data_IF_645210369290
#
_entry.id   IF_645210369290
#
_cell.length_a   1.000
_cell.length_b   1.000
_cell.length_c   1.000
_cell.angle_alpha   90.00
_cell.angle_beta   90.00
_cell.angle_gamma   90.00
#
_symmetry.space_group_name_H-M   'P 1'
#
loop_
_entity.id
_entity.type
_entity.pdbx_description
1 polymer ?
#
# COMPACT_ATOMS: atom_id res chain seq x y z
N UNK A 1 19.01 22.15 -10.28
CA UNK A 1 19.08 20.21 -10.23
C UNK A 1 17.67 20.28 -10.17
N UNK A 2 16.71 20.29 -11.27
CA UNK A 2 15.17 19.42 -11.36
C UNK A 2 15.11 18.56 -11.79
N UNK A 3 15.71 17.30 -10.67
CA UNK A 3 15.02 16.08 -10.49
C UNK A 3 13.48 16.01 -10.28
N UNK A 4 12.56 16.92 -10.05
CA UNK A 4 11.29 16.65 -10.31
C UNK A 4 10.41 17.27 -10.81
N UNK A 5 10.84 17.17 -12.50
CA UNK A 5 9.93 18.05 -13.77
C UNK A 5 8.84 16.47 -14.05
N UNK A 6 8.20 16.50 -14.29
CA UNK A 6 6.89 15.78 -14.92
C UNK A 6 7.52 14.94 -16.39
N UNK A 7 8.68 15.38 -16.84
CA UNK A 7 9.70 14.62 -17.89
C UNK A 7 10.88 13.91 -17.14
N UNK A 8 10.92 14.28 -15.62
CA UNK A 8 12.19 13.50 -15.05
C UNK A 8 11.31 11.80 -14.53
N UNK A 9 12.37 11.60 -13.52
CA UNK A 9 12.32 10.40 -12.59
C UNK A 9 11.03 10.70 -11.62
N UNK A 10 10.50 11.17 -11.79
CA UNK A 10 9.00 11.49 -10.87
C UNK A 10 8.10 11.17 -11.96
N UNK A 11 8.29 11.74 -13.20
CA UNK A 11 6.90 11.19 -14.48
C UNK A 11 6.94 9.88 -14.72
N UNK A 12 8.44 9.12 -14.57
CA UNK A 12 8.84 7.67 -14.69
C UNK A 12 7.71 6.76 -13.40
N UNK A 13 7.92 7.06 -12.41
CA UNK A 13 7.07 6.60 -11.22
C UNK A 13 5.62 6.88 -11.32
N UNK A 14 5.13 7.46 -11.26
CA UNK A 14 4.00 8.29 -11.60
C UNK A 14 2.83 7.26 -12.73
N UNK A 15 3.90 6.82 -13.61
CA UNK A 15 3.30 6.35 -14.79
C UNK A 15 3.24 4.44 -14.34
N UNK A 16 4.30 4.22 -13.60
CA UNK A 16 4.17 2.82 -13.08
C UNK A 16 3.31 2.25 -11.86
N UNK A 17 3.18 3.76 -11.27
CA UNK A 17 1.66 3.27 -9.95
C UNK A 17 0.61 3.70 -10.96
N UNK A 18 0.29 4.10 -11.72
CA UNK A 18 -0.93 4.14 -12.54
C UNK A 18 -0.98 2.73 -13.01
N UNK A 19 -0.08 2.06 -13.55
CA UNK A 19 -0.28 0.92 -14.08
C UNK A 19 -0.32 0.06 -13.14
N UNK A 20 0.61 -0.32 -12.01
CA UNK A 20 0.47 -0.81 -10.97
C UNK A 20 -1.57 -0.97 -9.88
N UNK A 21 -1.68 0.42 -10.18
CA UNK A 21 -3.00 0.82 -9.93
C UNK A 21 -4.29 -0.08 -10.53
N UNK A 22 -3.99 0.02 -11.96
CA UNK A 22 -4.97 -0.73 -13.16
C UNK A 22 -5.10 -1.55 -12.99
N UNK A 23 -3.79 -2.65 -12.75
CA UNK A 23 -3.52 -4.15 -12.96
C UNK A 23 -4.29 -4.66 -11.72
N UNK A 24 -4.14 -3.84 -10.42
CA UNK A 24 -4.18 -4.25 -9.02
C UNK A 24 -5.84 -4.38 -8.82
N UNK A 25 -6.61 -3.59 -9.77
CA UNK A 25 -8.12 -3.54 -10.11
C UNK A 25 -8.20 -4.92 -10.82
N UNK A 26 -7.49 -5.14 -12.16
CA UNK A 26 -7.46 -6.52 -12.74
C UNK A 26 -7.32 -7.55 -11.82
N UNK A 27 -6.45 -7.29 -11.13
CA UNK A 27 -6.32 -8.74 -10.14
C UNK A 27 -7.56 -8.61 -9.10
N UNK A 28 -8.04 -7.85 -8.99
CA UNK A 28 -9.14 -8.06 -7.86
C UNK A 28 -10.40 -8.71 -8.64
N UNK A 29 -10.35 -8.18 -9.83
CA UNK A 29 -11.54 -8.13 -10.44
C UNK A 29 -11.41 -9.67 -11.14
N UNK A 30 -10.06 -10.01 -11.20
CA UNK A 30 -9.92 -11.94 -11.93
C UNK A 30 -10.23 -12.56 -10.56
N UNK A 31 -9.96 -12.13 -9.30
CA UNK A 31 -9.90 -13.42 -7.86
C UNK A 31 -10.90 -14.76 -7.72
N UNK A 32 -12.20 -14.06 -8.31
CA UNK A 32 -12.77 -15.18 -8.05
C UNK A 32 -12.45 -16.59 -9.15
N UNK A 33 -12.46 -16.25 -10.12
CA UNK A 33 -11.75 -16.97 -11.60
C UNK A 33 -10.15 -17.44 -10.79
N UNK A 34 -9.25 -16.78 -10.85
CA UNK A 34 -7.76 -17.15 -10.64
C UNK A 34 -8.16 -18.21 -9.59
N UNK A 35 -8.79 -18.07 -8.39
CA UNK A 35 -9.23 -18.96 -7.19
C UNK A 35 -9.26 -20.12 -7.43
N UNK A 36 -10.47 -20.05 -8.13
CA UNK A 36 -11.65 -21.41 -9.09
C UNK A 36 -10.23 -22.29 -8.97
N UNK A 37 -9.61 -21.74 -10.50
CA UNK A 37 -8.32 -22.60 -11.35
C UNK A 37 -7.46 -22.88 -10.23
N UNK A 38 -6.82 -22.08 -9.00
CA UNK A 38 -6.21 -22.56 -8.36
C UNK A 38 -6.31 -23.63 -7.80
N UNK A 39 -7.16 -23.71 -7.03
CA UNK A 39 -8.11 -24.87 -6.39
C UNK A 39 -8.06 -25.78 -6.77
N UNK A 40 -8.60 -26.08 -8.33
CA UNK A 40 -8.44 -27.12 -9.47
C UNK A 40 -7.25 -27.75 -9.46
N UNK A 41 -5.94 -27.26 -9.51
CA UNK A 41 -4.92 -27.47 -9.59
C UNK A 41 -4.18 -28.57 -8.75
N UNK A 42 -4.69 -28.40 -7.55
CA UNK A 42 -4.40 -28.58 -6.10
C UNK A 42 -5.10 -30.07 -6.01
N UNK A 43 -6.16 -30.25 -6.42
CA UNK A 43 -7.10 -31.53 -5.82
C UNK A 43 -7.41 -30.97 -4.29
N UNK A 44 -7.77 -30.40 -3.90
CA UNK A 44 -8.06 -30.00 -2.18
C UNK A 44 -9.24 -30.17 -2.09
N UNK A 45 -10.16 -30.39 -1.20
CA UNK A 45 -11.65 -30.62 -0.86
C UNK A 45 -11.93 -29.10 -0.81
N UNK A 46 -12.64 -28.73 -1.97
CA UNK A 46 -12.39 -27.22 -2.42
C UNK A 46 -13.74 -26.18 -1.84
N UNK A 47 -14.74 -26.92 -0.75
CA UNK A 47 -15.20 -25.90 -0.42
C UNK A 47 -14.86 -25.04 0.43
N UNK A 48 -14.42 -25.11 1.71
CA UNK A 48 -14.26 -24.91 2.93
C UNK A 48 -13.32 -23.76 2.49
N UNK A 49 -11.95 -24.19 2.10
CA UNK A 49 -10.71 -23.03 1.48
C UNK A 49 -11.07 -22.13 1.17
N UNK A 50 -11.58 -22.48 0.07
CA UNK A 50 -12.26 -21.72 -1.16
C UNK A 50 -12.64 -19.95 -0.50
N UNK A 51 -13.83 -20.01 0.17
CA UNK A 51 -14.14 -18.67 0.78
C UNK A 51 -13.33 -18.14 1.75
N UNK A 52 -12.90 -18.71 2.25
CA UNK A 52 -11.53 -18.27 3.52
C UNK A 52 -10.36 -17.93 2.39
N UNK A 53 -10.04 -18.00 1.62
CA UNK A 53 -8.86 -17.43 0.43
C UNK A 53 -9.29 -16.19 -0.09
N UNK A 54 -10.73 -16.46 -0.86
CA UNK A 54 -10.99 -15.49 -1.70
C UNK A 54 -11.34 -14.23 0.03
N UNK A 55 -11.84 -14.20 0.48
CA UNK A 55 -12.44 -13.42 1.34
C UNK A 55 -10.81 -12.63 1.82
N UNK A 56 -10.00 -13.52 2.31
CA UNK A 56 -8.50 -12.86 2.88
C UNK A 56 -8.02 -12.28 1.56
N UNK A 57 -7.75 -12.90 0.28
CA UNK A 57 -7.19 -12.18 -0.90
C UNK A 57 -8.26 -11.26 -1.22
N UNK A 58 -9.53 -10.49 -1.10
CA UNK A 58 -9.78 -9.07 -1.21
C UNK A 58 -9.72 -8.50 0.01
N UNK A 59 -10.22 -8.47 1.18
CA UNK A 59 -9.70 -8.00 2.13
C UNK A 59 -8.23 -7.04 2.01
N UNK A 60 -7.20 -8.33 1.68
CA UNK A 60 -5.83 -7.88 2.11
C UNK A 60 -5.27 -6.95 0.30
N UNK A 61 -6.64 -7.27 -0.75
CA UNK A 61 -5.82 -6.27 -2.07
C UNK A 61 -6.61 -5.43 -2.22
N UNK A 62 -7.81 -5.06 -1.53
CA UNK A 62 -7.92 -3.66 -1.23
C UNK A 62 -7.48 -2.55 -0.30
N UNK A 63 -6.79 -3.13 0.74
CA UNK A 63 -5.93 -2.67 1.46
C UNK A 63 -4.69 -2.46 0.40
N UNK A 64 -4.12 -2.80 0.00
CA UNK A 64 -2.68 -2.85 -0.78
C UNK A 64 -3.06 -2.10 -1.91
N UNK A 65 -4.30 -1.79 -3.20
CA UNK A 65 -4.91 -0.62 -3.68
C UNK A 65 -5.08 0.58 -2.70
N UNK A 66 -5.23 0.66 -1.48
CA UNK A 66 -5.12 1.88 -0.95
C UNK A 66 -3.78 2.23 -0.72
N UNK A 67 -2.96 1.59 -0.45
CA UNK A 67 -1.20 1.93 0.05
C UNK A 67 -1.06 2.62 -1.55
N UNK A 68 -1.43 1.88 -2.63
CA UNK A 68 -1.27 2.72 -3.72
C UNK A 68 -1.28 3.59 -4.54
N UNK A 69 -2.82 3.68 -3.79
CA UNK A 69 -3.79 5.53 -3.86
C UNK A 69 -3.23 6.21 -3.22
N UNK A 70 -2.60 6.13 -2.14
CA UNK A 70 -1.75 6.69 -1.54
C UNK A 70 -0.48 7.26 -1.32
N UNK A 71 -0.02 6.61 -1.63
CA UNK A 71 1.41 6.59 -2.83
C UNK A 71 1.48 7.82 -3.71
N UNK A 72 0.45 7.17 -4.96
CA UNK A 72 0.16 7.97 -5.94
C UNK A 72 0.13 9.32 -5.81
N UNK A 73 -0.78 9.32 -4.46
CA UNK A 73 -1.37 11.02 -3.95
C UNK A 73 -0.02 12.03 -3.48
N UNK A 74 1.11 11.05 -2.93
CA UNK A 74 1.60 11.87 -2.60
C UNK A 74 2.74 12.25 -3.65
N UNK A 75 2.82 11.30 -4.80
CA UNK A 75 3.87 11.60 -5.74
C UNK A 75 3.17 12.92 -6.48
N UNK A 76 1.96 12.71 -6.65
CA UNK A 76 1.06 13.71 -7.66
C UNK A 76 1.37 15.43 -6.49
N UNK A 77 1.71 15.61 -5.23
CA UNK A 77 1.77 16.51 -4.55
C UNK A 77 3.98 17.01 -4.41
N UNK A 78 4.11 15.77 -4.53
CA UNK A 78 5.59 15.97 -5.24
C UNK A 78 6.21 16.81 -6.00
N UNK A 79 5.41 16.17 -7.41
CA UNK A 79 5.59 16.92 -8.54
C UNK A 79 5.06 18.46 -8.89
N UNK A 80 4.22 19.19 -8.21
CA UNK A 80 4.06 20.23 -7.99
C UNK A 80 4.41 21.00 -7.24
N UNK A 81 6.21 20.90 -6.56
CA UNK A 81 6.88 21.60 -6.04
C UNK A 81 6.49 21.84 -4.53
N UNK A 82 5.47 21.09 -4.18
CA UNK A 82 5.13 21.04 -2.44
C UNK A 82 5.01 20.24 -1.45
N UNK A 83 5.92 19.09 -1.50
CA UNK A 83 5.94 17.97 -0.84
C UNK A 83 6.04 18.35 0.70
N UNK A 84 5.97 18.92 1.19
CA UNK A 84 5.70 19.38 2.49
C UNK A 84 4.12 19.73 2.67
N UNK A 85 3.37 19.09 2.92
CA UNK A 85 1.60 19.50 2.69
C UNK A 85 1.50 18.51 4.06
N UNK A 86 0.56 18.72 5.10
CA UNK A 86 -0.20 18.13 5.88
C UNK A 86 -1.20 17.02 5.60
N UNK A 87 -1.57 17.05 4.10
CA UNK A 87 -2.17 15.93 3.31
C UNK A 87 -1.38 14.62 3.02
N UNK A 88 0.30 15.28 2.88
CA UNK A 88 1.15 14.01 2.62
C UNK A 88 1.04 13.38 4.38
N UNK A 89 1.28 13.89 4.87
CA UNK A 89 1.33 13.42 6.47
C UNK A 89 -0.27 12.47 6.79
N UNK A 90 -1.24 12.97 6.52
CA UNK A 90 -2.31 12.03 6.17
C UNK A 90 -2.42 10.91 5.40
N UNK A 91 -1.82 11.35 4.04
CA UNK A 91 -1.44 9.75 3.40
C UNK A 91 -0.81 8.75 4.29
N UNK A 92 0.65 8.96 4.52
CA UNK A 92 1.60 8.29 5.22
C UNK A 92 0.73 7.69 6.14
N UNK A 93 -0.01 8.24 7.32
CA UNK A 93 -0.70 7.43 8.58
C UNK A 93 -1.56 6.18 7.57
N UNK A 94 -2.56 6.18 6.22
CA UNK A 94 -3.17 5.55 6.13
C UNK A 94 -2.36 4.49 5.45
N UNK A 95 -1.49 5.07 4.50
CA UNK A 95 -0.55 3.84 4.40
C UNK A 95 0.23 2.93 6.07
N UNK A 96 0.67 3.31 6.88
CA UNK A 96 0.70 2.79 8.10
C UNK A 96 -0.69 1.96 8.63
N UNK A 97 -1.55 2.63 8.92
CA UNK A 97 -2.78 1.78 9.66
C UNK A 97 -3.11 0.53 8.05
N UNK A 98 -3.34 0.75 7.09
CA UNK A 98 -3.37 -0.12 6.13
C UNK A 98 -2.11 -1.31 6.08
N UNK A 99 -0.98 -0.81 5.99
CA UNK A 99 -0.12 -1.94 6.38
C UNK A 99 0.06 -2.95 7.47
N UNK A 100 -0.33 -2.51 8.68
CA UNK A 100 -0.92 -3.19 9.67
C UNK A 100 -2.13 -3.81 9.49
N UNK A 101 -3.15 -3.48 9.15
CA UNK A 101 -4.52 -4.31 8.70
C UNK A 101 -4.06 -5.81 8.25
N UNK A 102 -3.43 -5.53 6.76
CA UNK A 102 -2.51 -6.32 5.75
C UNK A 102 -1.69 -7.49 6.84
N UNK A 103 -0.74 -6.51 7.65
CA UNK A 103 -0.25 -7.44 8.50
C UNK A 103 -1.28 -8.37 9.84
N UNK A 104 -1.96 -7.94 10.39
CA UNK A 104 -2.49 -8.72 11.01
C UNK A 104 -3.56 -9.58 10.26
N UNK A 105 -4.12 -9.22 9.41
CA UNK A 105 -4.93 -10.85 8.04
C UNK A 105 -4.21 -11.74 7.97
N UNK A 106 -2.56 -12.06 7.31
CA UNK A 106 -1.55 -12.19 7.12
C UNK A 106 -1.41 -12.92 8.69
N UNK A 107 -1.14 -12.65 9.75
CA UNK A 107 -1.14 -13.23 11.11
C UNK A 107 -2.13 -14.01 11.27
N UNK A 108 -3.25 -13.73 11.24
CA UNK A 108 -4.50 -14.54 11.14
C UNK A 108 -4.17 -15.96 10.45
N UNK A 109 -4.02 -15.58 9.05
CA UNK A 109 -3.71 -16.47 7.98
C UNK A 109 -3.01 -17.95 8.53
N UNK A 110 -1.81 -17.26 9.07
CA UNK A 110 -0.17 -18.11 9.44
C UNK A 110 -1.10 -18.96 10.73
N UNK A 111 -1.97 -18.64 11.72
CA UNK A 111 -2.83 -19.39 12.81
C UNK A 111 -3.52 -20.51 11.94
N UNK A 112 -4.37 -19.91 10.81
CA UNK A 112 -5.11 -21.16 10.24
C UNK A 112 -4.28 -21.90 9.02
N UNK A 113 -3.10 -21.46 8.49
CA UNK A 113 -2.63 -22.19 7.69
C UNK A 113 -0.99 -21.72 8.07
N UNK A 114 -0.50 -22.84 8.65
CA UNK A 114 1.12 -23.11 8.90
C UNK A 114 1.66 -22.81 7.46
N UNK A 115 2.51 -21.65 6.98
CA UNK A 115 2.92 -21.40 5.95
C UNK A 115 3.74 -20.21 6.44
N UNK A 116 5.72 -20.91 5.95
CA UNK A 116 6.78 -19.89 6.08
C UNK A 116 6.82 -18.57 5.62
N UNK A 117 6.27 -18.22 4.23
CA UNK A 117 6.09 -17.34 3.18
C UNK A 117 5.31 -16.58 4.09
N UNK A 118 3.96 -16.78 4.58
CA UNK A 118 2.83 -15.76 5.12
C UNK A 118 3.57 -14.63 6.28
N UNK A 119 4.71 -15.37 7.28
CA UNK A 119 4.97 -15.08 8.13
C UNK A 119 5.64 -13.47 7.71
N UNK A 120 6.89 -13.92 6.34
CA UNK A 120 7.48 -12.95 6.15
C UNK A 120 6.41 -11.79 5.42
N UNK A 121 5.68 -12.16 4.39
CA UNK A 121 4.81 -10.82 4.13
C UNK A 121 4.41 -10.24 5.69
N UNK A 122 4.16 -11.03 6.73
CA UNK A 122 3.47 -10.39 7.61
C UNK A 122 4.51 -9.60 8.38
N UNK A 123 5.73 -9.75 7.87
CA UNK A 123 7.20 -8.90 9.44
C UNK A 123 7.12 -7.77 8.03
N UNK A 124 6.60 -7.93 6.82
CA UNK A 124 7.24 -6.96 5.43
C UNK A 124 6.40 -5.66 5.96
N UNK A 125 4.84 -5.99 6.48
CA UNK A 125 4.09 -4.74 6.35
C UNK A 125 3.94 -4.65 7.68
N UNK A 126 4.51 -5.02 8.58
CA UNK A 126 4.78 -4.74 10.12
C UNK A 126 5.88 -3.44 9.68
N UNK A 127 6.75 -3.97 9.64
CA UNK A 127 8.06 -2.69 9.35
C UNK A 127 8.09 -1.66 7.91
N UNK A 128 6.86 -1.73 6.97
CA UNK A 128 6.46 -0.56 5.70
C UNK A 128 5.20 0.10 7.21
N UNK A 129 4.61 -0.44 7.93
CA UNK A 129 3.93 0.30 8.45
C UNK A 129 4.65 1.23 9.90
N UNK A 130 5.55 0.82 10.57
CA UNK A 130 6.24 1.52 11.51
C UNK A 130 7.19 2.65 10.78
N UNK A 131 7.66 2.17 9.37
CA UNK A 131 8.44 3.39 8.79
C UNK A 131 7.59 4.53 7.73
N UNK A 132 6.19 4.49 8.02
CA UNK A 132 5.58 5.05 6.92
C UNK A 132 4.74 6.41 8.63
N UNK A 133 4.92 5.49 9.84
CA UNK A 133 4.26 6.60 11.15
C UNK A 133 6.11 6.97 10.97
N UNK A 134 7.09 7.06 11.43
CA UNK A 134 8.22 7.85 10.98
C UNK A 134 8.12 8.50 10.25
N UNK A 135 8.26 8.31 8.81
CA UNK A 135 7.87 9.43 7.79
C UNK A 135 6.65 10.58 8.04
N UNK A 136 5.61 9.80 8.87
CA UNK A 136 4.44 10.85 8.91
C UNK A 136 5.25 12.39 9.88
N UNK A 137 5.59 11.25 10.50
CA UNK A 137 6.34 12.40 11.99
C UNK A 137 7.29 13.61 11.45
N UNK A 138 8.11 13.12 10.37
CA UNK A 138 9.39 13.67 9.81
C UNK A 138 8.28 14.66 8.88
N UNK A 139 7.62 14.24 8.19
CA UNK A 139 7.35 15.39 7.09
C UNK A 139 6.05 16.20 8.31
N UNK A 140 5.77 15.98 9.25
CA UNK A 140 4.58 17.18 9.96
C UNK A 140 5.86 17.82 10.78
N UNK A 141 6.72 17.62 11.34
CA UNK A 141 7.72 18.49 11.80
C UNK A 141 8.93 19.36 10.58
N UNK A 142 8.32 18.66 9.58
CA UNK A 142 9.02 19.71 8.22
C UNK A 142 8.07 20.74 7.82
N UNK A 143 6.59 20.46 7.84
CA UNK A 143 5.38 21.25 7.70
C UNK A 143 5.27 22.32 8.58
N UNK A 144 5.39 22.07 9.80
CA UNK A 144 5.47 23.18 10.81
C UNK A 144 6.74 24.43 10.84
N UNK A 145 8.14 23.78 10.67
CA UNK A 145 9.26 24.29 10.50
C UNK A 145 8.85 25.71 9.42
N UNK A 146 8.21 24.75 8.41
CA UNK A 146 8.05 25.50 6.78
C UNK A 146 7.35 26.97 7.26
N UNK A 147 5.64 26.58 7.91
CA UNK A 147 4.95 27.41 8.73
C UNK A 147 5.51 28.53 8.93
N UNK A 148 6.08 27.84 10.12
CA UNK A 148 7.34 29.04 10.96
C UNK A 148 8.07 30.13 9.96
N UNK A 149 8.92 29.40 9.08
CA UNK A 149 9.44 30.69 8.44
C UNK A 149 8.63 31.16 7.56
N UNK A 150 7.48 31.09 6.72
CA UNK A 150 6.30 31.51 5.83
C UNK A 150 6.21 32.81 7.03
N UNK A 151 5.67 32.52 8.24
CA UNK A 151 5.28 33.80 8.96
C UNK A 151 6.51 34.71 9.35
N UNK A 152 7.41 34.55 9.22
CA UNK A 152 8.78 35.17 9.80
C UNK A 152 9.37 36.10 8.25
N UNK A 153 8.77 36.04 7.29
CA UNK A 153 8.52 37.22 6.46
C UNK A 153 7.95 38.34 5.87
#
# INVERSE_FOLDING_TARGET
MVILDEKGLSGYVKRMLDLIFLGGIGILLSLPWSVNWYMDQLSYETNRNYWFLLIFLYVTGVFALQIVYEVRRIFKTLNRHNPFMMDNVHSLKRIAIASFIISFCYAVKVVCFNSFFTIIIAMIFIIAGFFSIILAEVFKQAVVVKEENDLTV
#
